data_IF_528330199376
#
_entry.id   IF_528330199376
#
_cell.length_a   1.000
_cell.length_b   1.000
_cell.length_c   1.000
_cell.angle_alpha   90.00
_cell.angle_beta   90.00
_cell.angle_gamma   90.00
#
_symmetry.space_group_name_H-M   'P 1'
#
loop_
_entity.id
_entity.type
_entity.pdbx_description
1 polymer ?
#
# COMPACT_ATOMS: atom_id res chain seq x y z
N UNK A 1 -11.97 3.02 -19.42
CA UNK A 1 -10.51 2.78 -20.24
C UNK A 1 -10.43 1.53 -20.78
N UNK A 2 -9.90 1.59 -21.82
CA UNK A 2 -9.69 -0.06 -22.69
C UNK A 2 -8.60 -0.41 -21.57
N UNK A 3 -8.41 -1.87 -22.02
CA UNK A 3 -7.36 -2.66 -21.08
C UNK A 3 -6.01 -2.41 -21.48
N UNK A 4 -5.73 -2.40 -23.31
CA UNK A 4 -4.81 -1.78 -23.92
C UNK A 4 -4.15 -1.07 -23.54
N UNK A 5 -5.11 0.49 -23.18
CA UNK A 5 -4.40 1.59 -22.52
C UNK A 5 -3.76 1.46 -21.06
N UNK A 6 -3.67 0.27 -20.16
CA UNK A 6 -2.79 0.36 -19.46
C UNK A 6 -1.59 -0.43 -19.05
N UNK A 7 -1.41 -0.94 -20.58
CA UNK A 7 0.13 -0.99 -21.20
C UNK A 7 1.37 0.19 -21.65
N UNK A 8 0.63 1.37 -21.51
CA UNK A 8 1.06 2.53 -22.07
C UNK A 8 1.86 3.42 -21.13
N UNK A 9 3.60 3.17 -21.49
CA UNK A 9 4.55 3.75 -20.53
C UNK A 9 4.35 5.05 -19.42
N UNK A 10 3.54 5.76 -19.81
CA UNK A 10 2.79 6.97 -19.17
C UNK A 10 1.83 6.66 -18.18
N UNK A 11 1.68 5.26 -18.36
CA UNK A 11 0.89 4.52 -16.90
C UNK A 11 1.83 3.79 -15.79
N UNK A 12 3.28 4.12 -16.23
CA UNK A 12 4.36 4.28 -15.15
C UNK A 12 4.23 5.93 -14.17
N UNK A 13 3.69 6.85 -14.68
CA UNK A 13 3.76 8.37 -14.02
C UNK A 13 2.61 8.42 -13.02
N UNK A 14 3.58 8.47 -12.03
CA UNK A 14 1.62 9.20 -10.88
C UNK A 14 0.81 10.23 -11.53
N UNK A 15 -0.12 10.00 -12.32
CA UNK A 15 -1.10 11.21 -12.49
C UNK A 15 -2.39 10.47 -12.19
N UNK A 16 -3.20 11.02 -11.54
CA UNK A 16 -4.31 11.04 -11.63
C UNK A 16 -5.43 12.07 -11.17
N UNK A 17 -6.78 12.07 -11.53
CA UNK A 17 -7.62 13.25 -11.80
C UNK A 17 -8.05 13.46 -10.48
N UNK A 18 -8.02 12.67 -9.32
CA UNK A 18 -8.48 13.27 -7.96
C UNK A 18 -7.93 12.82 -6.63
N UNK A 19 -7.20 13.76 -5.90
CA UNK A 19 -6.27 13.37 -4.87
C UNK A 19 -7.81 12.63 -3.95
N UNK A 20 -8.82 13.22 -3.57
CA UNK A 20 -9.98 12.50 -3.06
C UNK A 20 -9.72 11.24 -3.09
N UNK A 21 -9.80 10.41 -4.41
CA UNK A 21 -9.89 9.03 -3.79
C UNK A 21 -8.40 8.31 -3.18
N UNK A 22 -7.12 8.95 -2.79
CA UNK A 22 -6.27 9.00 -2.00
C UNK A 22 -6.69 8.62 -0.30
N UNK A 23 -7.66 9.69 0.26
CA UNK A 23 -7.99 10.40 1.27
C UNK A 23 -9.44 10.06 2.36
N UNK A 24 -10.38 9.59 0.97
CA UNK A 24 -11.85 9.73 1.54
C UNK A 24 -12.42 8.12 1.65
N UNK A 25 -13.70 8.20 2.56
CA UNK A 25 -13.94 7.01 2.61
C UNK A 25 -14.61 6.83 1.09
N UNK A 26 -14.81 5.49 0.54
CA UNK A 26 -15.75 5.80 -0.47
C UNK A 26 -16.87 4.91 -0.56
N UNK A 27 -17.31 4.11 0.43
CA UNK A 27 -18.16 3.35 0.64
C UNK A 27 -19.28 3.93 1.58
N UNK A 28 -20.44 3.78 1.60
CA UNK A 28 -21.86 4.21 2.42
C UNK A 28 -21.81 5.65 2.09
N UNK A 29 -21.54 6.62 1.33
CA UNK A 29 -21.79 8.12 1.79
C UNK A 29 -21.99 8.56 3.16
N UNK A 30 -21.03 7.85 4.05
CA UNK A 30 -20.55 8.42 5.53
C UNK A 30 -20.05 9.64 5.48
N UNK A 31 -19.76 10.49 6.83
CA UNK A 31 -18.68 11.64 6.97
C UNK A 31 -17.46 10.32 6.83
N UNK A 32 -16.44 11.20 6.40
CA UNK A 32 -14.94 10.91 5.92
C UNK A 32 -13.98 10.95 7.37
N UNK A 33 -14.47 9.90 7.82
CA UNK A 33 -13.62 9.55 9.26
C UNK A 33 -12.38 7.83 8.64
N UNK A 34 -12.17 8.22 7.85
CA UNK A 34 -11.23 7.14 7.27
C UNK A 34 -10.03 7.32 7.75
N UNK A 35 -9.35 8.89 7.93
CA UNK A 35 -8.35 9.02 8.94
C UNK A 35 -8.14 8.49 10.33
N UNK A 36 -9.19 8.00 11.36
CA UNK A 36 -8.98 7.59 12.65
C UNK A 36 -8.93 6.15 12.46
N UNK A 37 -9.60 5.11 11.22
CA UNK A 37 -9.13 4.09 11.06
C UNK A 37 -8.14 3.80 10.74
N UNK A 38 -7.29 4.78 9.90
CA UNK A 38 -5.77 4.52 9.44
C UNK A 38 -4.69 4.87 10.29
N UNK A 39 -5.20 5.71 11.14
CA UNK A 39 -4.52 6.07 12.74
C UNK A 39 -4.68 4.76 13.57
N UNK A 40 -5.81 3.93 13.29
CA UNK A 40 -5.82 2.85 14.49
C UNK A 40 -4.65 1.49 13.81
N UNK A 41 -4.82 1.57 12.65
CA UNK A 41 -4.05 0.36 11.35
C UNK A 41 -2.29 1.13 12.05
N UNK A 42 -2.21 2.17 11.54
CA UNK A 42 -0.91 2.38 11.83
C UNK A 42 -0.50 2.27 12.44
N UNK A 43 -1.19 2.69 14.06
CA UNK A 43 -0.31 2.66 15.16
C UNK A 43 -0.10 1.26 15.91
N UNK A 44 -1.21 -0.43 15.30
CA UNK A 44 -1.35 -1.22 15.45
C UNK A 44 0.06 -2.14 14.34
N UNK A 45 0.25 -1.42 13.42
CA UNK A 45 1.02 -2.09 12.05
C UNK A 45 2.37 -1.48 12.97
N UNK A 46 2.86 -0.28 13.46
CA UNK A 46 3.93 -0.01 14.21
C UNK A 46 4.26 -0.94 15.41
N UNK A 47 3.29 -0.91 16.21
CA UNK A 47 3.32 -1.50 17.81
C UNK A 47 3.97 -2.94 17.36
N UNK A 48 3.34 -3.82 16.32
CA UNK A 48 4.19 -5.13 15.70
C UNK A 48 5.18 -5.05 15.24
N UNK A 49 5.78 -3.73 14.66
CA UNK A 49 6.65 -3.70 14.13
C UNK A 49 8.08 -3.75 15.39
N UNK A 50 7.71 -2.85 16.32
CA UNK A 50 8.27 -2.47 17.71
C UNK A 50 8.44 -3.90 18.01
N UNK A 51 7.84 -4.67 18.49
CA UNK A 51 7.31 -5.96 19.40
C UNK A 51 8.37 -6.39 18.83
N UNK A 52 8.15 -7.17 17.24
CA UNK A 52 8.62 -7.89 16.27
C UNK A 52 10.45 -7.43 16.77
N UNK A 53 11.12 -6.30 16.47
CA UNK A 53 12.36 -6.20 16.64
C UNK A 53 13.10 -5.94 17.76
N UNK A 54 11.91 -6.01 19.10
CA UNK A 54 12.16 -6.12 20.31
C UNK A 54 12.57 -7.77 20.69
N UNK A 55 11.48 -7.95 20.65
CA UNK A 55 11.61 -9.64 21.15
C UNK A 55 12.05 -10.74 20.66
N UNK A 56 12.56 -10.24 19.18
CA UNK A 56 13.29 -11.04 18.31
C UNK A 56 14.39 -10.78 18.36
N UNK A 57 15.28 -9.81 19.38
CA UNK A 57 16.89 -9.68 19.66
C UNK A 57 18.07 -10.27 18.97
N UNK A 58 17.33 -10.58 17.66
CA UNK A 58 18.57 -11.28 16.85
C UNK A 58 19.16 -10.77 15.87
N UNK A 59 20.83 -10.63 15.79
CA UNK A 59 21.50 -9.90 14.64
C UNK A 59 21.01 -10.23 13.11
N UNK A 60 19.84 -11.17 13.30
CA UNK A 60 19.23 -11.55 11.77
C UNK A 60 17.54 -11.04 11.68
N UNK A 61 17.16 -10.25 12.28
CA UNK A 61 15.95 -9.75 13.04
C UNK A 61 16.23 -9.11 11.24
N UNK A 62 16.53 -8.04 10.60
CA UNK A 62 16.17 -7.87 9.41
C UNK A 62 17.04 -7.79 8.35
N UNK A 63 17.17 -9.36 8.26
CA UNK A 63 17.21 -10.07 7.14
C UNK A 63 15.86 -10.56 6.42
N UNK A 64 14.84 -11.24 7.22
CA UNK A 64 14.06 -11.98 6.53
C UNK A 64 12.81 -11.09 6.13
N UNK A 65 12.24 -11.50 5.03
CA UNK A 65 11.33 -10.53 3.74
C UNK A 65 10.68 -9.90 4.56
N UNK A 66 9.82 -11.04 5.30
CA UNK A 66 8.88 -10.60 6.03
C UNK A 66 8.78 -9.17 6.99
N UNK A 67 10.44 -8.86 7.71
CA UNK A 67 10.70 -7.86 8.49
C UNK A 67 10.56 -6.66 6.99
N UNK A 68 11.22 -6.48 5.85
CA UNK A 68 10.91 -5.50 5.00
C UNK A 68 9.54 -5.57 4.32
N UNK A 69 8.47 -6.28 4.50
CA UNK A 69 7.25 -6.65 3.39
C UNK A 69 6.89 -5.33 4.69
N UNK A 70 7.16 -5.85 6.26
CA UNK A 70 5.95 -4.99 7.39
C UNK A 70 6.48 -3.76 7.24
N UNK A 71 7.61 -3.44 7.53
CA UNK A 71 8.45 -1.92 7.15
C UNK A 71 7.47 -1.07 6.13
N UNK A 72 7.42 -1.56 4.93
CA UNK A 72 7.01 -1.44 3.33
C UNK A 72 5.10 -0.93 4.32
N UNK A 73 4.67 -1.79 5.10
CA UNK A 73 3.19 -1.85 5.10
C UNK A 73 2.95 -0.87 6.22
N UNK A 74 3.65 -0.75 7.70
CA UNK A 74 4.03 0.50 8.45
C UNK A 74 4.34 1.86 7.75
N UNK A 75 5.13 1.68 6.62
CA UNK A 75 5.27 2.74 6.21
C UNK A 75 3.92 3.37 5.24
N UNK A 76 3.09 2.65 4.29
CA UNK A 76 2.24 3.03 3.75
C UNK A 76 0.92 3.22 4.93
N UNK A 77 0.54 2.75 6.08
CA UNK A 77 -0.35 2.61 7.02
C UNK A 77 -0.01 4.50 7.73
N UNK A 78 1.11 4.38 7.47
CA UNK A 78 1.65 5.71 8.36
C UNK A 78 1.10 7.18 7.38
N UNK A 79 1.84 7.14 6.50
CA UNK A 79 1.68 8.10 5.31
C UNK A 79 0.29 8.40 5.39
N UNK A 80 -0.91 7.15 4.88
CA UNK A 80 -1.85 6.85 4.67
C UNK A 80 -2.78 7.99 5.70
N UNK A 81 -2.74 7.41 6.53
CA UNK A 81 -2.63 8.08 8.01
C UNK A 81 -2.59 10.19 8.16
N UNK A 82 -1.40 10.02 8.24
CA UNK A 82 -1.21 11.72 7.63
C UNK A 82 -1.55 11.95 6.91
N UNK A 83 -1.83 11.73 5.65
CA UNK A 83 -2.32 12.48 3.90
C UNK A 83 -3.51 12.62 4.33
N UNK A 84 -4.32 11.78 5.25
CA UNK A 84 -5.89 11.44 5.60
C UNK A 84 -6.06 12.90 6.58
N UNK A 85 -5.18 12.86 7.27
CA UNK A 85 -5.64 13.82 8.20
C UNK A 85 -5.23 15.10 7.68
N UNK A 86 -4.08 15.51 7.27
CA UNK A 86 -4.22 16.46 6.34
C UNK A 86 -4.91 16.75 5.59
N UNK A 87 -5.62 16.15 4.34
CA UNK A 87 -6.25 16.71 3.40
C UNK A 87 -8.07 17.08 4.19
N UNK A 88 -8.47 16.37 5.18
CA UNK A 88 -9.55 16.03 5.88
C UNK A 88 -9.58 17.58 6.65
N UNK A 89 -8.48 18.00 7.69
CA UNK A 89 -8.58 19.26 8.31
C UNK A 89 -8.11 19.93 7.43
N UNK A 90 -7.26 20.19 5.99
CA UNK A 90 -7.69 21.24 5.33
C UNK A 90 -8.83 21.45 4.31
N UNK A 91 -9.38 20.65 4.07
CA UNK A 91 -10.63 20.69 3.93
C UNK A 91 -11.71 21.71 4.53
N UNK A 92 -11.51 21.04 5.72
CA UNK A 92 -12.91 21.49 6.84
C UNK A 92 -12.44 23.23 6.99
N UNK A 93 -10.96 23.65 6.81
CA UNK A 93 -10.62 24.96 7.21
C UNK A 93 -10.90 25.90 6.16
N UNK A 94 -10.97 25.30 4.79
CA UNK A 94 -11.62 26.09 3.78
C UNK A 94 -13.02 26.32 3.55
N UNK A 95 -13.82 25.49 3.78
CA UNK A 95 -15.25 25.49 4.26
C UNK A 95 -15.45 26.28 4.92
N UNK A 96 -15.00 26.37 6.31
CA UNK A 96 -15.47 27.44 7.30
C UNK A 96 -15.25 28.34 7.09
N UNK A 97 -13.34 29.17 6.21
CA UNK A 97 -13.45 30.42 5.62
C UNK A 97 -14.22 30.61 4.76
N UNK A 98 -14.81 30.04 3.70
CA UNK A 98 -15.60 30.23 2.75
C UNK A 98 -16.93 30.47 2.85
N UNK A 99 -17.57 30.16 3.81
CA UNK A 99 -18.70 30.45 5.01
C UNK A 99 -18.46 31.34 5.87
N UNK A 100 -17.84 31.86 6.55
CA UNK A 100 -17.70 32.73 6.94
C UNK A 100 -17.49 34.29 6.38
N UNK A 101 -16.76 34.37 5.28
CA UNK A 101 -16.78 35.20 3.87
C UNK A 101 -17.73 35.72 3.36
N UNK A 102 -18.48 35.11 3.03
CA UNK A 102 -19.34 34.37 2.31
C UNK A 102 -20.56 34.84 3.07
N UNK A 103 -20.89 35.21 5.08
CA UNK A 103 -21.95 35.43 5.38
C UNK A 103 -21.68 36.74 5.47
N UNK A 104 -20.56 37.08 5.23
CA UNK A 104 -20.29 38.70 5.62
C UNK A 104 -19.93 39.58 4.08
N UNK A 105 -20.40 39.00 3.19
CA UNK A 105 -20.62 40.00 1.72
C UNK A 105 -21.51 39.80 0.86
N UNK A 106 -22.86 39.73 1.61
CA UNK A 106 -23.53 40.13 0.44
C UNK A 106 -24.03 42.17 0.79
N UNK A 107 -24.20 42.65 -0.40
CA UNK A 107 -25.02 42.41 -1.94
C UNK A 107 -23.37 42.22 -2.99
N UNK A 108 -23.50 41.83 -4.10
CA UNK A 108 -23.18 41.05 -5.10
C UNK A 108 -22.81 43.14 -5.99
N UNK A 109 -21.53 42.57 -6.33
CA UNK A 109 -21.34 42.56 -8.06
C UNK A 109 -20.35 41.98 -8.66
N UNK A 110 -19.84 41.01 -9.19
CA UNK A 110 -18.48 40.79 -10.44
C UNK A 110 -17.63 39.80 -9.94
N UNK A 111 -17.97 38.44 -8.96
CA UNK A 111 -17.20 37.97 -8.51
C UNK A 111 -17.45 36.49 -9.17
N UNK A 112 -18.04 36.36 -10.48
CA UNK A 112 -18.31 35.31 -11.43
C UNK A 112 -17.16 34.99 -12.29
N UNK A 113 -16.35 35.70 -12.87
CA UNK A 113 -14.90 35.23 -13.45
C UNK A 113 -13.81 35.08 -12.85
N UNK A 114 -13.53 35.41 -11.52
CA UNK A 114 -12.17 35.13 -10.82
C UNK A 114 -12.27 33.51 -10.44
N UNK A 115 -13.35 33.21 -10.07
CA UNK A 115 -13.70 32.14 -9.27
C UNK A 115 -13.46 30.91 -10.40
N UNK A 116 -13.59 31.11 -11.28
CA UNK A 116 -13.83 29.95 -12.49
C UNK A 116 -12.25 30.16 -12.64
N UNK A 117 -11.29 31.06 -12.99
CA UNK A 117 -9.90 30.84 -13.49
C UNK A 117 -9.45 30.23 -12.79
N UNK A 118 -9.33 30.22 -11.23
CA UNK A 118 -8.75 29.13 -10.58
C UNK A 118 -8.78 27.89 -10.63
N UNK A 119 -9.89 27.57 -10.78
CA UNK A 119 -10.38 25.59 -10.68
C UNK A 119 -9.37 25.10 -12.18
N UNK A 120 -9.51 26.09 -12.93
CA UNK A 120 -8.80 25.44 -14.42
C UNK A 120 -7.82 25.22 -14.63
N UNK A 121 -6.23 25.94 -13.45
CA UNK A 121 -4.74 25.77 -13.40
C UNK A 121 -4.70 24.83 -12.55
N UNK A 122 -5.33 24.39 -11.29
CA UNK A 122 -4.53 22.67 -10.60
C UNK A 122 -3.88 21.83 -11.80
N UNK A 123 -2.62 21.97 -12.02
CA UNK A 123 -1.86 21.03 -12.97
C UNK A 123 -1.94 19.46 -12.80
N UNK A 124 -2.35 18.73 -13.32
CA UNK A 124 -2.73 17.10 -13.80
C UNK A 124 -2.07 16.10 -12.79
N UNK A 125 -0.80 17.13 -11.97
CA UNK A 125 0.32 16.12 -10.79
C UNK A 125 -0.15 16.08 -10.05
N UNK A 126 -0.44 14.94 -9.75
CA UNK A 126 -0.47 14.35 -8.11
C UNK A 126 0.47 15.25 -7.19
N UNK A 127 0.54 15.91 -6.21
CA UNK A 127 1.59 16.04 -5.18
C UNK A 127 2.18 15.10 -4.59
N UNK A 128 3.80 15.31 -4.69
CA UNK A 128 4.69 14.32 -4.19
C UNK A 128 4.36 13.17 -3.35
N UNK A 129 3.69 13.86 -2.14
CA UNK A 129 3.66 13.10 -1.18
C UNK A 129 2.92 12.34 -1.23
N UNK A 130 1.63 12.75 -2.23
CA UNK A 130 0.53 11.62 -3.01
C UNK A 130 0.92 10.41 -3.67
N UNK A 131 2.10 11.04 -4.39
CA UNK A 131 2.83 10.14 -5.26
C UNK A 131 3.79 8.66 -4.62
N UNK A 132 4.59 9.46 -3.33
CA UNK A 132 4.66 8.45 -2.83
C UNK A 132 4.22 7.55 -1.55
N UNK A 133 3.31 7.78 -1.03
CA UNK A 133 2.33 7.01 -0.62
C UNK A 133 1.48 6.18 -1.63
N UNK A 134 1.16 6.63 -2.87
CA UNK A 134 0.61 5.81 -3.58
C UNK A 134 1.63 4.13 -4.20
N UNK A 135 2.94 5.02 -4.24
CA UNK A 135 3.59 4.06 -4.90
C UNK A 135 3.84 2.77 -3.55
N UNK A 136 3.79 3.33 -2.15
CA UNK A 136 4.04 2.53 -0.87
C UNK A 136 3.05 1.55 -0.81
N UNK A 137 1.70 2.17 -1.19
CA UNK A 137 0.32 1.36 -1.06
C UNK A 137 0.27 0.11 -2.10
N UNK A 138 1.03 0.55 -3.19
CA UNK A 138 1.36 -0.58 -4.33
C UNK A 138 2.20 -1.57 -4.17
N UNK A 139 2.86 -1.15 -3.26
CA UNK A 139 4.02 -2.04 -2.68
C UNK A 139 3.16 -2.99 -1.39
N UNK A 140 2.65 -2.59 -0.92
CA UNK A 140 2.47 -2.74 0.33
C UNK A 140 1.32 -4.11 0.17
N UNK A 141 0.45 -3.55 -0.63
CA UNK A 141 -0.30 -4.62 -0.95
C UNK A 141 -0.06 -5.98 -1.82
N UNK A 142 1.06 -5.91 -2.64
CA UNK A 142 1.65 -6.71 -3.28
C UNK A 142 2.52 -7.54 -2.60
N UNK A 143 3.39 -6.85 -1.72
CA UNK A 143 5.14 -7.50 -1.10
C UNK A 143 4.10 -8.28 0.09
N UNK A 144 2.65 -7.40 0.84
CA UNK A 144 1.87 -8.40 1.70
C UNK A 144 1.34 -9.17 1.39
N UNK A 145 1.03 -9.35 -0.27
CA UNK A 145 0.49 -10.86 -0.89
C UNK A 145 1.33 -11.73 -1.00
N UNK A 146 2.86 -11.56 -1.72
CA UNK A 146 3.36 -12.58 -1.44
C UNK A 146 3.89 -13.26 -0.66
N UNK A 147 4.15 -12.47 1.11
CA UNK A 147 4.58 -13.20 1.71
C UNK A 147 3.39 -14.27 2.53
N UNK A 148 2.18 -13.76 2.50
CA UNK A 148 1.28 -14.15 3.03
C UNK A 148 1.27 -15.92 2.55
N UNK A 149 1.54 -15.64 0.76
CA UNK A 149 1.20 -16.92 -0.36
C UNK A 149 2.64 -17.79 0.31
N UNK A 150 3.62 -17.18 0.41
CA UNK A 150 4.85 -18.11 0.70
C UNK A 150 5.11 -18.47 1.80
N UNK A 151 4.34 -17.90 2.83
CA UNK A 151 4.77 -17.85 4.21
C UNK A 151 4.07 -19.75 4.50
N UNK A 152 2.57 -19.50 4.26
CA UNK A 152 2.16 -20.28 4.36
C UNK A 152 1.63 -21.42 3.60
N UNK A 153 2.06 -21.50 2.15
CA UNK A 153 2.44 -22.26 1.50
C UNK A 153 3.84 -23.12 1.42
N UNK A 154 5.12 -22.43 2.02
CA UNK A 154 5.88 -23.22 2.27
C UNK A 154 7.04 -23.25 3.20
N UNK A 155 6.55 -21.97 4.19
CA UNK A 155 7.85 -21.52 5.01
C UNK A 155 7.03 -21.77 6.58
N UNK A 156 5.77 -21.98 6.75
CA UNK A 156 5.38 -21.77 7.91
C UNK A 156 5.60 -23.07 8.92
N UNK A 157 6.09 -24.11 7.73
CA UNK A 157 6.25 -25.59 8.81
C UNK A 157 7.90 -25.50 9.44
N UNK A 158 8.46 -24.86 8.86
CA UNK A 158 9.95 -24.47 9.44
C UNK A 158 10.20 -24.22 10.60
N UNK A 159 9.24 -24.02 11.43
CA UNK A 159 9.00 -23.54 12.87
C UNK A 159 10.36 -22.67 13.40
N UNK A 160 10.76 -21.43 12.62
CA UNK A 160 11.89 -21.05 13.11
C UNK A 160 11.90 -20.39 15.18
N UNK A 161 10.49 -20.21 15.25
CA UNK A 161 10.72 -19.98 16.68
C UNK A 161 9.40 -20.88 17.49
N UNK A 162 9.62 -21.36 18.37
CA UNK A 162 8.54 -22.15 19.05
C UNK A 162 8.14 -21.35 20.23
N UNK A 163 6.54 -21.94 20.96
CA UNK A 163 5.75 -20.87 22.11
C UNK A 163 4.84 -20.22 21.19
N UNK A 164 3.81 -19.84 22.22
CA UNK A 164 2.94 -19.01 22.34
C UNK A 164 3.19 -17.62 21.87
N UNK A 165 4.53 -17.11 21.71
CA UNK A 165 5.21 -15.90 21.60
C UNK A 165 5.48 -15.78 20.01
N UNK A 166 5.77 -16.91 19.32
CA UNK A 166 6.11 -17.45 18.46
C UNK A 166 4.86 -17.29 17.21
N UNK A 167 3.64 -18.33 17.62
CA UNK A 167 2.04 -18.22 16.99
C UNK A 167 2.27 -16.74 16.95
N UNK A 168 1.97 -16.21 17.88
CA UNK A 168 1.28 -14.33 17.73
C UNK A 168 2.20 -13.82 16.94
N UNK A 169 3.78 -13.47 17.16
CA UNK A 169 4.32 -13.32 15.80
C UNK A 169 4.02 -13.37 14.78
N UNK A 170 3.91 -14.85 14.65
CA UNK A 170 3.46 -15.37 13.39
C UNK A 170 2.43 -15.02 12.53
N UNK A 171 1.53 -14.95 13.27
CA UNK A 171 0.05 -14.69 12.87
C UNK A 171 -0.22 -13.30 12.42
N UNK A 172 0.57 -12.25 13.05
CA UNK A 172 0.50 -10.96 13.20
C UNK A 172 1.28 -10.44 12.17
N UNK A 173 2.67 -10.39 12.14
CA UNK A 173 3.25 -10.50 11.01
C UNK A 173 3.33 -10.43 9.84
N UNK A 174 2.81 -11.80 9.34
CA UNK A 174 2.40 -12.03 7.91
C UNK A 174 0.75 -12.27 7.74
N UNK A 175 0.09 -11.96 8.98
CA UNK A 175 -1.49 -11.89 8.54
C UNK A 175 -2.38 -10.99 8.61
N UNK A 176 -2.17 -10.70 10.46
CA UNK A 176 -3.16 -9.46 10.32
C UNK A 176 -3.15 -8.49 10.16
N UNK A 177 -1.77 -7.98 10.05
CA UNK A 177 -0.96 -6.18 9.35
C UNK A 177 -1.38 -6.31 7.83
N UNK A 178 -1.26 -7.72 6.87
CA UNK A 178 -1.57 -7.61 5.64
C UNK A 178 -3.47 -7.24 5.48
N UNK A 179 -3.61 -8.37 6.48
CA UNK A 179 -5.40 -8.05 6.48
C UNK A 179 -6.14 -6.64 6.75
N UNK A 180 -5.06 -5.46 7.47
CA UNK A 180 -5.49 -4.15 7.85
C UNK A 180 -4.87 -3.43 6.50
N UNK A 181 -4.25 -3.95 5.54
CA UNK A 181 -3.64 -3.52 4.86
C UNK A 181 -4.49 -3.27 3.43
N UNK A 182 -5.67 -4.78 3.32
CA UNK A 182 -6.53 -5.00 2.09
C UNK A 182 -7.78 -4.61 2.80
N UNK A 183 -8.11 -4.28 4.40
CA UNK A 183 -9.34 -3.55 4.68
C UNK A 183 -9.21 -2.08 4.10
N UNK A 184 -8.28 -1.27 4.46
CA UNK A 184 -7.74 0.01 4.15
C UNK A 184 -7.71 0.19 2.37
N UNK A 185 -7.03 -0.59 1.40
CA UNK A 185 -7.44 -1.12 0.02
C UNK A 185 -9.01 -1.13 -0.06
N UNK A 186 -9.91 -2.06 0.70
CA UNK A 186 -11.07 -2.40 0.16
C UNK A 186 -12.35 -0.56 0.51
N UNK A 187 -11.47 0.13 1.53
CA UNK A 187 -12.17 1.23 2.03
C UNK A 187 -12.16 2.11 1.00
N UNK A 188 -10.93 2.33 0.73
CA UNK A 188 -9.60 3.55 0.13
C UNK A 188 -10.52 3.63 -1.40
N UNK A 189 -10.07 4.35 -2.14
CA UNK A 189 -10.48 4.68 -3.52
C UNK A 189 -8.81 4.55 -4.46
N UNK A 190 -7.90 4.25 -3.67
CA UNK A 190 -6.48 4.13 -4.14
C UNK A 190 -6.52 3.47 -5.75
N UNK A 191 -6.15 3.70 -6.85
CA UNK A 191 -6.12 3.75 -7.83
C UNK A 191 -4.90 2.67 -7.66
N UNK A 192 -5.10 1.67 -8.98
CA UNK A 192 -4.23 0.40 -9.27
C UNK A 192 -4.16 0.36 -10.59
N UNK A 193 -2.87 0.47 -10.89
CA UNK A 193 -2.51 -0.26 -12.76
C UNK A 193 -1.64 -1.10 -12.24
N UNK A 194 -1.30 -1.75 -13.58
CA UNK A 194 -0.77 -2.81 -14.19
C UNK A 194 0.66 -2.50 -13.99
N UNK A 195 0.84 -1.50 -14.70
CA UNK A 195 2.29 -0.96 -15.06
C UNK A 195 2.82 -1.01 -13.35
N UNK A 196 2.28 -0.32 -12.43
CA UNK A 196 3.01 -0.12 -11.42
C UNK A 196 3.26 -1.41 -10.70
N UNK A 197 3.22 -2.50 -11.12
CA UNK A 197 3.59 -3.98 -10.68
C UNK A 197 5.06 -3.78 -11.02
N UNK A 198 5.77 -3.05 -11.61
CA UNK A 198 7.21 -2.97 -11.80
C UNK A 198 8.06 -2.76 -10.79
N UNK A 199 7.62 -1.84 -9.62
CA UNK A 199 7.91 -1.70 -8.20
C UNK A 199 7.94 -2.56 -7.22
N UNK A 200 6.80 -3.54 -7.55
CA UNK A 200 7.21 -4.76 -6.30
C UNK A 200 8.03 -5.61 -7.02
N UNK A 201 8.35 -6.15 -8.19
CA UNK A 201 9.14 -6.92 -9.05
C UNK A 201 10.48 -6.30 -8.48
N UNK A 202 10.91 -5.04 -8.58
CA UNK A 202 12.31 -4.49 -8.32
C UNK A 202 12.56 -4.63 -7.17
N UNK A 203 11.69 -4.68 -5.84
CA UNK A 203 11.76 -5.38 -4.57
C UNK A 203 11.83 -6.29 -4.46
N UNK A 204 11.52 -7.60 -5.05
CA UNK A 204 11.44 -8.39 -4.84
C UNK A 204 13.16 -9.23 -5.63
N UNK A 205 13.32 -8.69 -6.75
CA UNK A 205 15.18 -8.72 -7.52
C UNK A 205 15.34 -8.29 -6.29
N UNK A 206 16.11 -6.96 -5.51
CA UNK A 206 16.98 -6.98 -4.45
C UNK A 206 16.89 -7.40 -3.53
N UNK A 207 16.27 -8.02 -2.81
CA UNK A 207 15.63 -8.69 -1.71
C UNK A 207 16.27 -10.16 -2.14
N UNK A 208 15.91 -10.64 -3.62
CA UNK A 208 16.71 -11.97 -3.95
C UNK A 208 18.29 -12.22 -4.11
N UNK A 209 18.71 -10.46 -4.76
CA UNK A 209 20.26 -10.60 -4.70
C UNK A 209 20.70 -10.33 -3.42
N UNK A 210 20.14 -9.48 -2.46
CA UNK A 210 20.70 -9.51 -0.88
C UNK A 210 20.67 -11.03 -0.34
N UNK A 211 19.64 -11.66 -0.74
CA UNK A 211 19.57 -13.23 -0.20
C UNK A 211 20.90 -14.15 -0.84
N UNK A 212 20.82 -13.96 -1.75
CA UNK A 212 22.33 -15.01 -2.31
C UNK A 212 23.83 -14.21 -2.14
N UNK A 213 23.57 -13.18 -2.16
CA UNK A 213 24.67 -12.10 -1.31
C UNK A 213 25.28 -12.49 0.26
N UNK A 214 24.21 -12.84 0.67
CA UNK A 214 24.38 -12.91 2.35
C UNK A 214 24.27 -14.41 2.55
N UNK A 215 23.78 -15.65 2.08
CA UNK A 215 23.67 -16.62 1.92
C UNK A 215 25.22 -17.28 1.51
N UNK A 216 26.07 -16.58 0.27
CA UNK A 216 26.97 -16.79 -0.16
C UNK A 216 28.36 -16.72 0.40
N UNK A 217 27.64 -15.46 1.56
CA UNK A 217 29.28 -15.12 2.24
C UNK A 217 29.36 -15.59 3.31
N UNK A 218 28.06 -15.84 4.04
CA UNK A 218 27.60 -16.48 5.57
C UNK A 218 27.64 -18.20 5.34
N UNK A 219 27.38 -18.36 4.42
CA UNK A 219 27.30 -20.33 4.05
C UNK A 219 25.88 -20.49 4.32
N UNK A 220 24.39 -19.28 5.24
CA UNK A 220 24.11 -19.69 6.02
C UNK A 220 23.22 -19.19 5.16
N UNK A 221 21.89 -19.89 4.70
CA UNK A 221 20.75 -19.88 3.77
C UNK A 221 19.59 -18.94 5.29
N UNK A 222 19.28 -18.23 4.58
CA UNK A 222 17.81 -17.08 4.97
C UNK A 222 16.70 -17.96 5.43
N UNK A 223 16.57 -18.87 4.48
CA UNK A 223 15.01 -19.93 4.35
C UNK A 223 15.70 -20.97 3.82
N UNK A 224 14.90 -21.86 4.16
CA UNK A 224 15.67 -23.70 3.69
C UNK A 224 15.09 -23.50 1.65
N UNK A 225 14.40 -22.98 1.11
CA UNK A 225 13.84 -22.87 -0.06
C UNK A 225 14.63 -21.87 -1.07
N UNK A 226 15.76 -21.14 -0.41
CA UNK A 226 16.61 -20.15 -0.73
C UNK A 226 18.33 -20.78 -0.62
N UNK A 227 18.23 -22.06 -0.44
CA UNK A 227 19.77 -22.73 -0.33
C UNK A 227 20.89 -22.16 -1.70
N UNK A 228 21.39 -21.17 -1.99
CA UNK A 228 21.84 -20.25 -3.10
C UNK A 228 23.47 -20.95 -2.64
N UNK A 229 23.67 -21.56 -1.56
CA UNK A 229 25.10 -22.03 -1.76
C UNK A 229 25.13 -23.82 -2.07
N UNK A 230 24.18 -24.85 -1.56
CA UNK A 230 23.95 -26.36 -1.70
C UNK A 230 23.33 -26.44 -3.02
N UNK A 231 22.01 -26.08 -3.40
CA UNK A 231 20.92 -26.04 -4.30
C UNK A 231 20.60 -24.59 -4.99
N UNK A 232 21.57 -23.99 -5.34
CA UNK A 232 21.30 -22.80 -6.24
C UNK A 232 20.53 -22.61 -7.33
N UNK A 233 20.12 -23.92 -8.00
CA UNK A 233 18.95 -23.97 -9.30
C UNK A 233 17.86 -24.09 -8.40
N UNK A 234 17.49 -24.85 -7.30
CA UNK A 234 16.41 -24.72 -6.71
C UNK A 234 15.94 -23.16 -6.10
N UNK A 235 16.79 -22.87 -5.81
CA UNK A 235 16.81 -21.05 -5.25
C UNK A 235 16.41 -20.59 -5.61
N UNK A 236 16.86 -20.41 -7.44
CA UNK A 236 16.83 -19.20 -8.63
C UNK A 236 14.93 -19.91 -8.84
N UNK A 237 14.71 -21.18 -9.07
CA UNK A 237 13.15 -21.61 -9.68
C UNK A 237 12.55 -20.69 -8.08
N UNK A 238 12.61 -21.29 -6.99
CA UNK A 238 11.74 -20.35 -6.15
C UNK A 238 11.51 -18.94 -6.08
N UNK A 239 12.90 -18.53 -6.65
CA UNK A 239 13.06 -16.74 -6.42
C UNK A 239 11.85 -15.96 -7.87
N UNK A 240 12.22 -17.23 -8.92
CA UNK A 240 10.86 -16.58 -10.17
C UNK A 240 9.74 -17.05 -9.92
N UNK A 241 9.58 -18.23 -9.46
CA UNK A 241 8.36 -18.54 -8.71
C UNK A 241 7.69 -17.52 -8.06
N UNK A 242 8.11 -17.06 -7.13
CA UNK A 242 7.90 -15.74 -5.89
C UNK A 242 8.06 -14.66 -6.89
N UNK A 243 8.67 -14.21 -8.07
CA UNK A 243 8.38 -13.10 -8.85
C UNK A 243 7.26 -13.13 -9.88
N UNK A 244 6.47 -14.42 -10.11
CA UNK A 244 5.02 -14.59 -10.37
C UNK A 244 4.12 -14.53 -9.76
N UNK A 245 3.89 -15.09 -8.70
CA UNK A 245 3.31 -14.43 -7.48
C UNK A 245 2.88 -13.19 -7.24
N UNK A 246 4.18 -12.13 -7.59
CA UNK A 246 4.27 -10.60 -7.30
C UNK A 246 3.36 -9.99 -8.78
N UNK A 247 3.34 -11.08 -9.80
CA UNK A 247 2.71 -10.45 -10.67
C UNK A 247 1.05 -10.75 -10.89
N UNK A 248 1.07 -12.07 -10.08
CA UNK A 248 -0.49 -12.98 -10.34
C UNK A 248 -1.00 -11.66 -9.45
N UNK A 249 -0.72 -11.52 -7.81
CA UNK A 249 -0.99 -10.19 -6.77
C UNK A 249 -1.19 -9.21 -7.32
N UNK A 250 -0.33 -8.63 -8.17
CA UNK A 250 -0.46 -6.81 -9.10
C UNK A 250 -2.18 -7.17 -9.94
N UNK A 251 -2.07 -8.25 -10.18
CA UNK A 251 -3.57 -8.37 -11.05
C UNK A 251 -5.05 -8.46 -10.73
N UNK A 252 -4.69 -9.21 -9.32
CA UNK A 252 -5.64 -9.44 -7.98
C UNK A 252 -6.17 -8.23 -8.22
N UNK A 253 -4.83 -7.21 -7.40
CA UNK A 253 -5.30 -5.97 -6.85
C UNK A 253 -6.02 -5.00 -8.05
N UNK A 254 -5.52 -5.19 -9.32
CA UNK A 254 -5.72 -4.29 -10.33
C UNK A 254 -7.60 -4.93 -10.76
N UNK A 255 -7.76 -6.32 -10.92
CA UNK A 255 -9.11 -6.45 -11.11
C UNK A 255 -9.84 -6.27 -9.79
N UNK A 256 -9.60 -6.36 -8.62
CA UNK A 256 -10.13 -6.38 -7.62
C UNK A 256 -11.05 -4.80 -7.47
N UNK A 257 -9.80 -3.53 -7.82
CA UNK A 257 -9.91 -2.16 -8.07
C UNK A 257 -10.62 -1.75 -8.80
N UNK A 258 -11.14 -2.38 -9.61
CA UNK A 258 -11.96 -2.35 -11.33
C UNK A 258 -13.17 -2.73 -10.82
N UNK A 259 -13.41 -3.79 -10.15
CA UNK A 259 -14.67 -4.15 -9.74
C UNK A 259 -15.36 -3.26 -8.67
N UNK A 260 -14.70 -2.73 -7.80
CA UNK A 260 -14.76 -1.66 -6.54
C UNK A 260 -15.21 -0.35 -7.26
N UNK A 261 -14.59 0.11 -8.60
CA UNK A 261 -14.84 1.12 -9.52
C UNK A 261 -16.57 0.80 -9.81
N UNK A 262 -16.59 -0.14 -10.79
CA UNK A 262 -17.90 -0.70 -11.02
C UNK A 262 -19.05 -0.83 -10.62
N UNK A 263 -18.96 -1.45 -9.49
CA UNK A 263 -20.07 -1.49 -8.26
C UNK A 263 -20.28 -0.03 -7.91
N UNK A 264 -19.22 0.92 -7.29
CA UNK A 264 -19.65 2.09 -7.13
C UNK A 264 -20.77 2.99 -8.47
N UNK A 265 -19.86 2.80 -9.00
CA UNK A 265 -20.30 3.70 -10.59
C UNK A 265 -21.99 3.12 -10.62
N UNK A 266 -22.53 2.27 -10.21
CA UNK A 266 -23.97 1.79 -10.56
C UNK A 266 -24.67 1.84 -9.14
N UNK A 267 -24.06 2.04 -7.88
CA UNK A 267 -24.34 2.58 -6.87
C UNK A 267 -25.22 4.83 -6.95
N UNK A 268 -24.13 5.08 -7.66
CA UNK A 268 -24.37 6.81 -7.90
C UNK A 268 -25.44 6.67 -8.50
N UNK A 269 -26.02 5.81 -9.44
CA UNK A 269 -26.92 5.76 -10.72
C UNK A 269 -28.23 5.63 -10.44
N UNK A 270 -28.54 5.23 -9.12
CA UNK A 270 -29.85 4.70 -8.94
C UNK A 270 -30.35 6.00 -8.00
N UNK A 271 -31.54 6.83 -8.23
CA UNK A 271 -32.54 7.45 -7.78
C UNK A 271 -32.71 7.32 -6.45
#
# INVERSE_FOLDING_TARGET
>A
MSFKAEFKLEKLKFKHDSIEDFYTLRCCGVSNHLWLLRLLFALYALAILIHSAVAFHTQYWAIFLTQWGHVVSTIYLCTGSALSIYYTFQKSNIIVSNKADFELSSPVTDMHDKVVFREISVSNMVPKKVCFFWLVANMSYVIGGLIIILYWGFVHQDHFLDGADAEFANINLHGVVYGLVVIDFLLSGIPIRILHGVYPVLFGLTYGVFSAIFTLSTKRAIYPVLKWHTHAIQALIFSLMALGVVIVVQIFFYGAHRLKRRVRSRTMTMP
#
